data_IF_036653022781
#
_entry.id   IF_036653022781
#
_cell.length_a   1.000
_cell.length_b   1.000
_cell.length_c   1.000
_cell.angle_alpha   90.00
_cell.angle_beta   90.00
_cell.angle_gamma   90.00
#
_symmetry.space_group_name_H-M   'P 1'
#
loop_
_entity.id
_entity.type
_entity.pdbx_description
1 polymer ?
#
# COMPACT_ATOMS: atom_id res chain seq x y z
N UNK A 1 -3.21 -19.92 -6.60
CA UNK A 1 -2.85 -20.93 -6.32
C UNK A 1 -2.07 -21.69 -6.71
N UNK A 2 -2.68 -22.24 -8.07
CA UNK A 2 -1.66 -23.38 -8.99
C UNK A 2 -0.88 -22.75 -9.59
N UNK A 3 -0.78 -21.65 -10.24
CA UNK A 3 0.62 -21.36 -10.86
C UNK A 3 1.37 -20.80 -10.13
N UNK A 4 0.99 -20.85 -8.84
CA UNK A 4 3.14 -20.80 -8.06
C UNK A 4 3.10 -21.93 -7.93
N UNK A 5 2.21 -22.96 -7.51
CA UNK A 5 2.77 -24.32 -7.19
C UNK A 5 3.20 -25.09 -8.29
N UNK A 6 2.90 -24.70 -9.43
CA UNK A 6 3.48 -25.30 -10.47
C UNK A 6 4.58 -24.89 -11.34
N UNK A 7 5.18 -23.39 -10.03
CA UNK A 7 6.09 -22.52 -10.51
C UNK A 7 6.19 -21.45 -12.26
N UNK A 8 4.92 -21.73 -12.84
CA UNK A 8 4.42 -20.46 -14.05
C UNK A 8 4.78 -19.50 -13.71
N UNK A 9 5.71 -18.85 -14.85
CA UNK A 9 5.73 -17.37 -14.74
C UNK A 9 4.26 -16.82 -15.56
N UNK A 10 3.19 -16.59 -14.40
CA UNK A 10 1.54 -15.91 -14.93
C UNK A 10 1.76 -14.62 -14.84
N UNK A 11 1.43 -14.06 -15.36
CA UNK A 11 1.14 -11.92 -15.11
C UNK A 11 -0.28 -11.97 -15.10
N UNK A 12 -1.11 -11.77 -13.31
CA UNK A 12 -2.21 -11.02 -13.42
C UNK A 12 -2.60 -9.90 -13.25
N UNK A 13 -3.20 -9.17 -14.04
CA UNK A 13 -3.61 -7.54 -14.15
C UNK A 13 -4.83 -7.58 -13.66
N UNK A 14 -4.88 -6.95 -11.98
CA UNK A 14 -6.70 -6.78 -11.54
C UNK A 14 -6.63 -5.46 -11.52
N UNK A 15 -7.78 -4.76 -11.89
CA UNK A 15 -8.17 -3.29 -11.27
C UNK A 15 -8.94 -3.01 -10.53
N UNK A 16 -9.36 -1.92 -9.78
CA UNK A 16 -10.40 -1.88 -9.27
C UNK A 16 -10.33 -2.63 -7.38
N UNK A 17 -9.06 -2.29 -7.33
CA UNK A 17 -8.23 -2.83 -6.22
C UNK A 17 -8.82 -2.29 -4.61
N UNK A 18 -9.52 -1.91 -4.17
CA UNK A 18 -10.19 -1.11 -3.39
C UNK A 18 -11.05 -0.27 -3.04
N UNK A 19 -12.52 -0.13 -1.96
CA UNK A 19 -13.59 0.94 -1.72
C UNK A 19 -14.38 1.54 -2.81
N UNK A 20 -12.99 1.97 -2.77
CA UNK A 20 -12.59 2.98 -4.45
C UNK A 20 -13.30 2.76 -5.78
N UNK A 21 -13.38 1.15 -6.07
CA UNK A 21 -14.11 0.96 -7.02
C UNK A 21 -16.02 1.77 -6.76
N UNK A 22 -16.53 2.53 -5.30
CA UNK A 22 -17.32 2.97 -5.54
C UNK A 22 -18.75 2.52 -5.64
N UNK A 23 -19.82 2.91 -6.22
CA UNK A 23 -21.25 2.62 -6.15
C UNK A 23 -21.64 1.17 -6.74
N UNK A 24 -20.57 0.15 -6.97
CA UNK A 24 -21.08 -1.26 -7.25
C UNK A 24 -20.92 -2.01 -6.47
N UNK A 25 -20.17 -1.21 -4.86
CA UNK A 25 -20.72 -1.75 -3.43
C UNK A 25 -19.79 -2.73 -3.41
N UNK A 26 -20.12 -3.66 -1.87
CA UNK A 26 -19.47 -4.33 -1.31
C UNK A 26 -19.39 -6.24 -2.44
N UNK A 27 -20.60 -6.28 -2.62
CA UNK A 27 -19.96 -7.20 -3.26
C UNK A 27 -18.38 -7.28 -4.87
N UNK A 28 -18.23 -6.14 -5.13
CA UNK A 28 -17.39 -5.61 -5.91
C UNK A 28 -16.07 -4.92 -5.47
N UNK A 29 -15.86 -4.56 -4.32
CA UNK A 29 -15.10 -4.16 -3.54
C UNK A 29 -13.79 -4.77 -3.06
N UNK A 30 -13.20 -5.22 -3.71
CA UNK A 30 -11.87 -5.68 -2.88
C UNK A 30 -11.86 -5.17 -1.29
N UNK A 31 -11.71 -5.89 -0.35
CA UNK A 31 -11.60 -5.85 1.13
C UNK A 31 -10.14 -6.58 1.41
N UNK A 32 -10.57 -7.83 1.50
CA UNK A 32 -9.06 -9.01 1.86
C UNK A 32 -8.40 -9.42 0.64
N UNK A 33 -8.75 -9.00 -0.36
CA UNK A 33 -8.24 -9.53 -1.34
C UNK A 33 -6.35 -9.31 -1.62
N UNK A 34 -5.98 -8.71 -1.30
CA UNK A 34 -4.73 -8.07 -1.44
C UNK A 34 -3.63 -9.06 -0.39
N UNK A 35 -4.34 -9.04 0.98
CA UNK A 35 -3.96 -9.81 1.67
C UNK A 35 -3.95 -11.23 1.19
N UNK A 36 -5.20 -11.75 1.06
CA UNK A 36 -4.94 -13.17 0.83
C UNK A 36 -4.39 -13.80 -0.66
N UNK A 37 -3.95 -12.78 -1.46
CA UNK A 37 -2.76 -13.21 -2.26
C UNK A 37 -1.59 -13.46 -1.97
N UNK A 38 -0.96 -12.26 -0.98
CA UNK A 38 -0.16 -11.82 -0.55
C UNK A 38 0.27 -13.11 0.54
N UNK A 39 -0.68 -13.89 0.78
CA UNK A 39 -0.25 -15.05 1.70
C UNK A 39 -0.36 -16.10 0.90
N UNK A 40 0.06 -16.27 -0.69
CA UNK A 40 -0.06 -17.19 -1.27
C UNK A 40 1.32 -17.68 -1.09
N UNK A 41 1.84 -18.74 -1.44
CA UNK A 41 3.36 -19.16 -1.33
C UNK A 41 4.09 -18.13 -2.96
N UNK A 42 5.19 -17.83 -3.10
CA UNK A 42 6.18 -17.63 -4.52
C UNK A 42 4.85 -17.14 -5.31
N UNK A 43 3.82 -16.44 -5.09
CA UNK A 43 2.96 -14.84 -5.80
C UNK A 43 3.39 -13.78 -5.42
N UNK A 44 4.16 -13.08 -6.22
CA UNK A 44 4.61 -11.35 -5.73
C UNK A 44 3.45 -10.60 -6.40
N UNK A 45 2.69 -9.64 -5.09
CA UNK A 45 1.24 -8.66 -4.94
C UNK A 45 1.81 -7.08 -5.57
N UNK A 46 1.98 -6.92 -6.64
CA UNK A 46 2.31 -5.62 -6.54
C UNK A 46 1.20 -4.84 -7.14
N UNK A 47 1.24 -3.42 -6.22
CA UNK A 47 0.73 -2.42 -5.90
C UNK A 47 1.72 -0.65 -6.61
N UNK A 48 1.77 -0.12 -7.99
CA UNK A 48 2.85 0.49 -7.78
C UNK A 48 1.53 1.63 -7.56
N UNK A 49 2.28 3.21 -7.22
CA UNK A 49 1.48 4.13 -6.90
C UNK A 49 2.05 5.27 -8.24
N UNK A 50 3.10 5.35 -8.44
CA UNK A 50 3.21 6.78 -9.47
C UNK A 50 3.84 5.67 -11.09
N UNK A 51 4.06 6.72 -12.13
CA UNK A 51 4.59 6.17 -13.24
C UNK A 51 5.86 5.34 -13.02
N UNK A 52 6.92 5.57 -12.20
CA UNK A 52 8.21 5.03 -12.29
C UNK A 52 7.93 3.67 -11.77
N UNK A 53 7.05 3.58 -10.56
CA UNK A 53 6.68 2.49 -10.14
C UNK A 53 6.17 1.39 -11.46
N UNK A 54 5.40 1.81 -11.69
CA UNK A 54 4.63 1.33 -12.81
C UNK A 54 5.74 0.80 -13.80
N UNK A 55 6.49 1.74 -14.29
CA UNK A 55 7.23 1.14 -15.17
C UNK A 55 8.04 -0.20 -14.96
N UNK A 56 8.67 -0.03 -13.25
CA UNK A 56 9.24 -1.05 -12.57
C UNK A 56 8.40 -2.48 -12.90
N UNK A 57 6.89 -1.82 -12.20
CA UNK A 57 5.78 -3.11 -12.39
C UNK A 57 5.91 -3.69 -13.74
N UNK A 58 5.89 -3.55 -14.76
CA UNK A 58 5.64 -3.74 -16.03
C UNK A 58 7.55 -4.86 -16.38
N UNK A 59 8.43 -4.06 -16.10
CA UNK A 59 9.75 -4.43 -16.27
C UNK A 59 9.43 -6.17 -15.23
N UNK A 60 9.12 -5.77 -14.20
CA UNK A 60 9.18 -7.01 -13.78
C UNK A 60 8.13 -8.20 -13.85
N UNK A 61 6.93 -7.63 -14.00
CA UNK A 61 6.19 -8.80 -14.98
C UNK A 61 6.60 -9.38 -15.98
N UNK A 62 7.41 -8.86 -16.82
CA UNK A 62 8.20 -9.62 -17.82
C UNK A 62 9.32 -10.06 -17.41
N UNK A 63 9.89 -10.18 -16.72
CA UNK A 63 11.32 -10.76 -16.14
C UNK A 63 11.24 -12.15 -16.47
N UNK A 64 12.19 -13.11 -16.41
CA UNK A 64 12.58 -14.58 -16.49
C UNK A 64 11.92 -14.77 -15.22
N UNK A 65 11.51 -14.57 -14.62
CA UNK A 65 11.51 -15.23 -13.02
C UNK A 65 10.43 -16.36 -12.88
N UNK A 66 10.74 -17.48 -12.59
CA UNK A 66 9.43 -18.79 -12.25
C UNK A 66 8.25 -18.46 -11.59
N UNK A 67 8.01 -17.25 -10.90
CA UNK A 67 7.46 -16.65 -9.82
C UNK A 67 5.92 -16.28 -10.51
N UNK A 68 4.48 -16.56 -10.40
CA UNK A 68 3.62 -15.87 -11.16
C UNK A 68 3.28 -14.50 -9.86
N UNK A 69 3.09 -13.56 -10.86
CA UNK A 69 2.62 -11.64 -10.17
C UNK A 69 1.61 -11.26 -10.30
N UNK A 70 0.86 -10.74 -9.58
CA UNK A 70 -0.32 -10.10 -9.83
C UNK A 70 -0.11 -8.73 -9.55
N UNK A 71 -0.36 -7.66 -10.29
CA UNK A 71 -0.39 -6.17 -11.01
C UNK A 71 -1.72 -5.71 -10.00
N UNK A 72 -1.94 -5.11 -9.08
CA UNK A 72 -3.29 -4.51 -8.40
C UNK A 72 -3.47 -2.89 -8.67
N UNK A 73 -3.96 -2.93 -9.41
CA UNK A 73 -4.11 -0.91 -9.82
C UNK A 73 -5.22 -0.44 -9.25
N UNK A 74 -5.50 1.06 -8.61
CA UNK A 74 -6.69 1.47 -8.25
C UNK A 74 -7.89 1.81 -9.82
N UNK A 75 -8.82 2.43 -9.61
CA UNK A 75 -9.64 2.63 -10.36
C UNK A 75 -9.46 4.25 -10.77
N UNK A 76 -8.93 5.01 -9.99
CA UNK A 76 -8.76 6.22 -9.59
C UNK A 76 -7.64 6.74 -10.37
N UNK A 77 -8.06 8.13 -11.10
CA UNK A 77 -6.87 9.04 -11.77
C UNK A 77 -5.50 9.08 -10.51
N UNK A 78 -4.52 9.21 -10.65
CA UNK A 78 -4.05 9.06 -9.46
C UNK A 78 -3.10 10.53 -9.87
N UNK A 79 -2.37 11.50 -8.66
CA UNK A 79 -1.59 12.45 -8.78
C UNK A 79 -0.13 11.95 -9.39
N UNK A 80 0.16 11.91 -10.21
CA UNK A 80 1.80 11.36 -10.34
C UNK A 80 3.32 12.01 -9.11
N UNK A 81 3.50 11.33 -8.29
CA UNK A 81 3.82 11.63 -7.58
C UNK A 81 5.67 12.05 -7.96
N UNK A 82 6.45 12.75 -8.13
CA UNK A 82 7.48 13.03 -7.91
C UNK A 82 8.26 12.67 -7.15
N UNK A 83 8.99 11.35 -7.25
CA UNK A 83 9.83 10.53 -6.79
C UNK A 83 10.34 9.32 -7.81
N UNK A 84 11.43 9.26 -7.80
CA UNK A 84 11.89 8.05 -8.49
C UNK A 84 12.63 6.78 -7.26
N UNK A 85 12.88 5.69 -7.87
CA UNK A 85 13.71 4.80 -7.25
C UNK A 85 14.19 3.45 -8.36
N UNK A 86 15.43 3.47 -7.96
CA UNK A 86 15.99 2.29 -8.81
C UNK A 86 15.55 1.05 -9.01
N UNK A 87 15.72 0.34 -9.94
CA UNK A 87 14.58 -1.02 -9.96
C UNK A 87 15.45 -2.01 -8.97
N UNK A 88 16.35 -2.08 -8.75
CA UNK A 88 16.65 -3.17 -7.65
C UNK A 88 15.99 -2.39 -6.47
N UNK A 89 16.53 -1.48 -5.97
CA UNK A 89 15.41 -0.98 -4.51
C UNK A 89 13.83 -1.45 -4.85
N UNK A 90 13.05 -1.07 -5.76
CA UNK A 90 11.63 -1.71 -5.76
C UNK A 90 11.72 -2.87 -5.71
N UNK A 91 12.52 -3.66 -6.36
CA UNK A 91 12.46 -5.38 -6.04
C UNK A 91 12.62 -5.70 -4.45
N UNK A 92 13.11 -4.62 -3.88
CA UNK A 92 13.31 -5.16 -2.20
C UNK A 92 11.83 -5.20 -1.78
N UNK A 93 10.97 -4.43 -2.14
CA UNK A 93 9.30 -4.25 -1.91
C UNK A 93 9.13 -3.23 -1.07
N UNK A 94 10.07 -2.14 -0.10
CA UNK A 94 9.70 -0.89 0.29
C UNK A 94 11.03 -0.01 0.23
N UNK A 95 10.59 1.08 0.15
CA UNK A 95 11.64 1.85 0.41
C UNK A 95 11.58 3.38 0.69
N UNK A 96 12.21 4.25 1.32
CA UNK A 96 11.74 5.50 1.70
C UNK A 96 12.17 6.44 0.60
N UNK A 97 10.26 7.61 0.51
CA UNK A 97 10.16 8.26 -0.56
C UNK A 97 10.35 9.78 0.10
N UNK A 98 9.89 9.70 1.33
CA UNK A 98 10.19 11.12 1.76
C UNK A 98 10.70 11.10 3.07
N UNK A 99 11.82 11.52 3.59
CA UNK A 99 12.56 11.66 4.93
C UNK A 99 11.50 12.05 6.22
N UNK A 100 12.03 11.48 7.20
CA UNK A 100 11.40 12.16 8.75
C UNK A 100 11.73 11.08 9.35
N UNK A 101 11.50 11.62 10.59
CA UNK A 101 11.93 11.28 12.57
C UNK A 101 11.24 10.73 13.35
N UNK A 102 10.47 11.85 13.34
CA UNK A 102 9.21 11.38 14.11
C UNK A 102 7.87 10.70 14.02
N UNK A 103 7.29 10.58 12.71
CA UNK A 103 6.23 9.02 12.78
C UNK A 103 7.02 9.01 11.10
N UNK A 104 6.83 7.67 10.74
CA UNK A 104 6.53 6.71 9.82
C UNK A 104 5.24 6.26 9.47
N UNK A 105 4.85 6.62 8.11
CA UNK A 105 3.73 5.85 7.46
C UNK A 105 4.37 5.28 5.86
N UNK A 106 3.82 3.81 6.30
CA UNK A 106 3.74 2.47 5.25
C UNK A 106 2.53 2.79 4.56
N UNK A 107 2.82 3.12 3.31
CA UNK A 107 1.44 2.88 2.41
C UNK A 107 2.16 2.28 0.72
N UNK A 108 0.83 1.86 0.30
CA UNK A 108 0.92 0.85 -0.92
C UNK A 108 0.37 1.27 -2.04
N UNK A 109 0.02 1.55 -2.79
CA UNK A 109 -0.44 2.01 -4.31
C UNK A 109 -0.87 3.32 -4.01
N UNK A 110 -2.33 3.50 -4.55
CA UNK A 110 -3.18 5.00 -4.48
C UNK A 110 -2.94 5.76 -3.39
N UNK A 111 -2.82 4.89 -1.92
CA UNK A 111 -3.24 5.55 -0.95
C UNK A 111 -1.65 6.83 -0.71
N UNK A 112 -0.59 5.88 -1.14
CA UNK A 112 0.74 6.99 -1.48
C UNK A 112 0.56 8.69 -1.57
N UNK A 113 -0.72 8.64 -2.38
CA UNK A 113 -1.28 10.08 -2.71
C UNK A 113 -2.03 10.70 -1.10
N UNK A 114 -2.42 9.94 -0.43
CA UNK A 114 -2.83 10.30 0.99
C UNK A 114 -2.05 10.32 1.64
N UNK A 115 -0.89 9.61 1.97
CA UNK A 115 0.35 9.53 2.70
C UNK A 115 0.66 11.27 2.55
N UNK A 116 0.95 11.54 1.57
CA UNK A 116 2.27 12.68 1.00
C UNK A 116 0.83 13.75 1.24
N UNK A 117 -0.52 13.64 1.02
CA UNK A 117 -1.71 14.90 1.96
C UNK A 117 -0.82 15.10 3.35
N UNK A 118 -1.68 13.67 3.61
CA UNK A 118 -0.93 13.65 5.56
C UNK A 118 0.23 14.26 6.01
N UNK A 119 1.49 13.99 4.80
CA UNK A 119 2.63 14.88 5.23
C UNK A 119 2.84 16.31 5.24
N UNK A 120 1.92 16.84 4.33
CA UNK A 120 1.48 18.08 4.24
C UNK A 120 0.67 18.96 5.04
N UNK A 121 -0.41 18.14 5.78
CA UNK A 121 -1.28 18.62 6.67
C UNK A 121 -0.67 18.50 8.22
N UNK A 122 0.35 17.58 8.27
CA UNK A 122 0.99 17.23 9.63
C UNK A 122 2.54 17.81 9.52
N UNK A 123 2.64 19.49 8.95
CA UNK A 123 3.90 20.01 8.82
C UNK A 123 4.92 20.57 9.88
N UNK A 124 3.89 20.51 11.35
CA UNK A 124 4.57 20.85 12.30
C UNK A 124 5.63 19.49 12.67
N UNK A 125 5.42 17.96 12.23
CA UNK A 125 6.06 17.06 12.72
C UNK A 125 7.00 16.13 11.45
N UNK A 126 7.97 15.69 12.12
CA UNK A 126 8.99 15.39 11.04
C UNK A 126 8.48 13.53 10.56
N UNK A 127 7.66 13.66 9.20
CA UNK A 127 7.00 12.61 8.62
C UNK A 127 7.90 11.80 7.42
N UNK A 128 7.75 10.88 7.67
CA UNK A 128 8.78 10.13 6.86
C UNK A 128 7.46 9.12 5.85
N UNK A 129 7.41 8.96 4.90
CA UNK A 129 7.20 8.34 3.71
C UNK A 129 7.74 7.13 3.19
N UNK A 130 6.99 5.71 3.31
CA UNK A 130 7.80 4.60 3.22
C UNK A 130 6.64 4.18 1.97
N UNK A 131 6.85 4.22 0.30
CA UNK A 131 6.59 3.30 -0.44
C UNK A 131 6.94 2.00 -0.21
N UNK A 132 5.48 1.05 -0.03
CA UNK A 132 5.61 -0.70 -0.30
C UNK A 132 5.18 -0.61 -1.57
N UNK A 133 5.59 -1.05 -2.67
CA UNK A 133 4.56 -1.66 -4.24
C UNK A 133 4.39 -2.97 -3.59
N UNK A 134 5.44 -3.99 -2.74
CA UNK A 134 5.40 -5.15 -2.86
C UNK A 134 5.83 -5.80 -1.65
N UNK A 135 4.52 -5.78 -0.81
CA UNK A 135 4.77 -5.93 0.91
C UNK A 135 5.54 -7.31 1.04
N UNK A 136 5.00 -8.17 0.53
CA UNK A 136 5.57 -9.73 0.76
C UNK A 136 6.96 -9.72 0.15
N UNK A 137 7.35 -9.08 -0.12
CA UNK A 137 8.99 -8.92 -0.82
C UNK A 137 10.14 -8.35 0.64
N UNK A 138 8.77 -7.47 1.16
CA UNK A 138 9.68 -6.52 2.43
C UNK A 138 9.79 -7.38 3.53
N UNK A 139 11.03 -7.82 3.64
CA UNK A 139 11.69 -8.32 5.21
C UNK A 139 12.04 -7.36 6.34
N UNK A 140 11.14 -8.40 7.14
CA UNK A 140 11.72 -7.71 8.72
C UNK A 140 12.99 -6.59 9.25
N UNK A 141 14.28 -7.15 8.15
CA UNK A 141 15.18 -6.62 8.41
C UNK A 141 15.40 -5.27 7.87
N UNK A 142 14.94 -5.26 6.61
CA UNK A 142 14.69 -3.99 5.93
C UNK A 142 13.13 -3.40 6.12
N UNK A 143 12.40 -3.76 6.61
CA UNK A 143 11.81 -2.95 7.06
C UNK A 143 11.87 -2.14 8.46
N UNK A 144 12.86 -3.19 9.31
CA UNK A 144 12.69 -2.19 10.44
C UNK A 144 14.11 -0.66 9.75
N UNK A 145 14.55 -0.78 9.02
CA UNK A 145 15.94 0.35 8.56
C UNK A 145 14.83 0.95 7.85
N UNK A 146 13.76 1.09 7.55
CA UNK A 146 12.57 2.20 6.82
C UNK A 146 12.57 2.68 8.01
N UNK A 147 12.07 2.02 9.35
CA UNK A 147 11.33 2.98 10.56
C UNK A 147 12.75 3.78 10.53
N UNK A 148 12.22 4.73 11.02
CA UNK A 148 13.04 6.03 11.70
C UNK A 148 12.43 7.32 12.90
N UNK A 149 11.09 6.58 13.62
CA UNK A 149 10.35 7.16 14.36
C UNK A 149 9.83 6.19 15.50
N UNK A 150 9.50 6.94 16.45
CA UNK A 150 8.59 6.19 17.36
C UNK A 150 7.40 5.40 17.27
N UNK A 151 6.44 6.55 15.65
CA UNK A 151 5.16 6.42 15.52
C UNK A 151 5.17 5.61 14.64
N UNK A 152 4.89 4.64 13.87
CA UNK A 152 5.15 3.85 12.06
C UNK A 152 3.37 3.59 12.49
N UNK A 153 2.85 4.60 11.40
CA UNK A 153 1.77 3.84 11.09
C UNK A 153 1.71 2.73 9.27
N UNK A 154 0.28 2.34 9.13
CA UNK A 154 0.05 1.51 7.76
C UNK A 154 -1.04 2.33 7.29
N UNK A 155 -1.38 2.45 5.78
CA UNK A 155 -1.84 2.88 5.16
C UNK A 155 -2.47 2.12 4.20
N UNK A 156 -3.72 1.46 3.84
CA UNK A 156 -4.11 0.40 2.71
C UNK A 156 -5.27 0.55 2.44
N UNK A 157 -6.31 0.57 1.78
CA UNK A 157 -7.49 0.76 1.53
C UNK A 157 -7.81 -0.79 1.26
N UNK A 158 -7.51 -1.71 2.23
CA UNK A 158 -7.49 -3.37 2.48
C UNK A 158 -7.56 -3.91 4.05
N UNK A 159 -7.43 -4.89 4.39
CA UNK A 159 -7.32 -5.64 5.63
C UNK A 159 -6.15 -5.49 5.79
N UNK A 160 -5.78 -4.80 7.44
CA UNK A 160 -4.77 -4.55 8.51
C UNK A 160 -3.65 -5.67 8.17
N UNK A 161 -4.52 -6.67 8.50
CA UNK A 161 -4.04 -8.34 9.13
C UNK A 161 -2.52 -8.93 8.12
N UNK A 162 -2.14 -9.18 8.52
CA UNK A 162 -0.66 -10.01 7.52
C UNK A 162 0.34 -8.25 7.96
N UNK A 163 0.24 -7.31 7.68
CA UNK A 163 1.05 -5.82 7.91
C UNK A 163 2.18 -6.16 9.34
N UNK A 164 1.83 -6.42 10.25
CA UNK A 164 2.61 -6.28 11.28
C UNK A 164 3.36 -7.65 11.14
N UNK A 165 3.38 -8.91 10.06
CA UNK A 165 4.70 -10.27 9.74
C UNK A 165 5.41 -9.44 9.23
N UNK A 166 5.62 -8.32 8.51
CA UNK A 166 6.18 -8.00 7.25
C UNK A 166 6.71 -6.43 8.30
N UNK A 167 6.54 -5.75 8.82
CA UNK A 167 7.49 -4.84 9.05
C UNK A 167 6.98 -4.22 11.00
N UNK A 168 6.39 -5.60 11.77
CA UNK A 168 6.61 -5.71 13.14
C UNK A 168 5.79 -4.77 13.81
N UNK A 169 6.12 -3.80 14.72
CA UNK A 169 5.28 -3.02 15.69
C UNK A 169 5.15 -1.65 14.67
N UNK A 170 3.56 -2.03 15.01
CA UNK A 170 2.86 -0.67 14.43
C UNK A 170 1.49 -0.03 15.42
N UNK A 171 2.16 1.63 15.01
CA UNK A 171 0.95 2.13 16.54
C UNK A 171 -0.40 2.09 16.01
N UNK A 172 -0.78 2.24 14.68
CA UNK A 172 -2.45 2.26 14.20
C UNK A 172 -2.15 1.82 12.39
N UNK A 173 -3.22 1.29 11.93
CA UNK A 173 -3.47 0.97 10.81
C UNK A 173 -4.80 1.80 10.20
N UNK A 174 -4.90 2.50 9.39
CA UNK A 174 -5.75 3.19 8.50
C UNK A 174 -5.93 1.88 7.13
N UNK A 175 -7.05 1.28 7.42
CA UNK A 175 -7.35 0.06 6.65
C UNK A 175 -8.88 0.20 6.66
N UNK A 176 -9.55 -0.65 5.72
CA UNK A 176 -10.90 -1.21 5.79
C UNK A 176 -11.35 -2.90 6.30
N UNK A 177 -11.67 -2.90 7.77
CA UNK A 177 -11.75 -3.53 8.34
C UNK A 177 -13.46 -4.88 8.17
N UNK A 178 -14.04 -4.30 7.27
CA UNK A 178 -15.39 -4.43 6.86
C UNK A 178 -15.93 -4.33 5.93
N UNK A 179 -16.98 -5.28 5.31
CA UNK A 179 -17.36 -5.01 3.69
C UNK A 179 -17.29 -3.76 3.63
N UNK A 180 -17.26 -3.27 2.47
CA UNK A 180 -17.62 -1.55 1.15
C UNK A 180 -19.01 -1.87 1.62
N UNK A 181 -18.68 -0.22 0.68
CA UNK A 181 -20.78 -0.05 0.70
C UNK A 181 -20.33 0.76 -0.62
N UNK A 182 -21.95 1.13 -1.30
CA UNK A 182 -22.32 1.27 -2.35
C UNK A 182 -22.38 3.22 -2.16
N UNK A 183 -21.71 3.57 -2.43
CA UNK A 183 -21.70 5.19 -2.80
C UNK A 183 -20.26 5.63 -3.20
N UNK A 184 -20.61 6.77 -3.57
CA UNK A 184 -19.48 7.66 -4.27
C UNK A 184 -17.54 7.77 -3.65
N UNK A 185 -16.45 7.84 -4.19
CA UNK A 185 -15.48 7.77 -2.98
C UNK A 185 -15.64 8.49 -2.06
N UNK A 186 -16.11 9.61 -2.17
CA UNK A 186 -15.65 11.15 -1.24
C UNK A 186 -16.46 10.40 0.62
N UNK A 187 -17.63 9.88 -0.29
CA UNK A 187 -18.58 9.27 0.73
C UNK A 187 -18.29 8.28 1.76
N UNK A 188 -17.30 7.40 0.64
CA UNK A 188 -16.55 6.10 1.06
C UNK A 188 -15.38 6.54 1.87
N UNK A 189 -15.10 7.48 1.62
CA UNK A 189 -13.58 7.81 2.34
C UNK A 189 -13.72 8.28 3.95
N UNK A 190 -14.62 9.30 3.93
CA UNK A 190 -15.40 10.15 5.04
C UNK A 190 -16.16 9.02 5.67
N UNK A 191 -16.71 8.21 5.41
CA UNK A 191 -17.86 7.05 6.14
C UNK A 191 -16.24 5.77 6.58
N UNK A 192 -15.96 5.54 6.18
CA UNK A 192 -14.58 4.13 7.02
C UNK A 192 -13.61 5.35 7.23
N UNK A 193 -13.79 6.63 7.66
CA UNK A 193 -12.94 7.41 7.89
C UNK A 193 -11.13 7.73 7.69
N UNK A 194 -11.11 7.13 6.27
CA UNK A 194 -10.07 7.08 5.38
C UNK A 194 -9.79 8.08 4.45
N UNK A 195 -10.54 9.43 4.76
CA UNK A 195 -10.10 10.58 4.42
C UNK A 195 -8.91 11.36 5.03
N UNK A 196 -8.38 12.71 4.40
CA UNK A 196 -6.96 13.15 4.67
C UNK A 196 -7.17 13.67 6.54
N UNK A 197 -8.61 14.43 7.07
CA UNK A 197 -8.22 15.16 7.89
C UNK A 197 -8.67 13.85 8.91
N UNK A 198 -9.88 12.74 8.76
CA UNK A 198 -10.30 11.89 9.66
C UNK A 198 -8.98 11.24 10.13
N UNK A 199 -7.53 10.80 9.45
CA UNK A 199 -6.28 10.13 9.61
C UNK A 199 -5.70 10.97 10.51
N UNK A 200 -5.22 12.52 9.75
CA UNK A 200 -4.69 12.91 10.36
C UNK A 200 -5.18 13.26 12.11
N UNK A 201 -6.09 13.63 12.32
CA UNK A 201 -6.91 14.05 13.65
C UNK A 201 -6.48 12.37 14.81
N UNK A 202 -6.66 11.13 13.70
CA UNK A 202 -5.96 10.18 14.93
C UNK A 202 -4.72 9.78 14.99
N UNK A 203 -3.92 10.44 13.93
CA UNK A 203 -2.34 10.47 13.98
C UNK A 203 -2.12 11.44 14.81
N UNK A 204 -2.75 12.62 14.83
CA UNK A 204 -2.60 13.92 16.18
C UNK A 204 -2.93 13.13 17.67
N UNK A 205 -3.96 12.14 18.10
CA UNK A 205 -4.55 11.88 18.94
C UNK A 205 -3.38 10.51 19.45
N UNK A 206 -2.37 10.07 18.76
CA UNK A 206 -1.18 9.17 19.80
C UNK A 206 0.09 10.34 19.86
N UNK A 207 -0.08 11.43 19.41
CA UNK A 207 1.20 12.34 19.83
C UNK A 207 0.92 13.24 20.98
N UNK A 208 -0.45 13.89 21.48
CA UNK A 208 -0.74 14.20 22.26
C UNK A 208 -0.46 12.92 24.10
#
# INVERSE_FOLDING_TARGET
RLASLMKISSSFIFTHDSIYLGEDGPTHQPVEHLMSLRLIPDLDVIRPSNSIEMLHSYRYLFSNTKNPKVLSLTRQNLENLDFSVEYEEFLNGGYVVSGGDEITIFASGSELNLAFALKKNLSEYSVRIVSVPILNKLNPEKAASLKNSKHTFTLELGKSVGWADYIGDITDSFSVETFGKSAPEDDLSKFFKLNVESIEQRIRNYLD
#
